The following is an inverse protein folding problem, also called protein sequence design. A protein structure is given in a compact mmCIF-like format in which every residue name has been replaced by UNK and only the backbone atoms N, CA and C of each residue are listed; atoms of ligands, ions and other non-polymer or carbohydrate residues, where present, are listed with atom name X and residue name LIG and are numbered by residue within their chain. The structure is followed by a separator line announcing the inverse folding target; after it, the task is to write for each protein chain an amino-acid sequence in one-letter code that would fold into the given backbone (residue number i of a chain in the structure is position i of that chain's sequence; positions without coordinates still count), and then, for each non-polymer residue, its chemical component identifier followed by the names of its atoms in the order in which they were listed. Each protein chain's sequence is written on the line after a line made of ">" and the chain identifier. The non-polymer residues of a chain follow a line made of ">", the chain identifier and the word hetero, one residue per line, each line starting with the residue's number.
data_IF_825434521558
#
_entry.id   IF_825434521558
#
_cell.length_a   1.000
_cell.length_b   1.000
_cell.length_c   1.000
_cell.angle_alpha   90.00
_cell.angle_beta   90.00
_cell.angle_gamma   90.00
#
_symmetry.space_group_name_H-M   'P 1'
#
loop_
_entity.id
_entity.type
_entity.pdbx_description
1 polymer ?
#
# COMPACT_ATOMS: atom_id res chain seq x y z
N UNK A 1 15.00 46.56 -5.38
CA UNK A 1 15.54 45.36 -5.37
C UNK A 1 15.75 45.45 -3.69
N UNK A 2 15.98 44.25 -3.16
CA UNK A 2 15.35 44.20 -1.09
C UNK A 2 16.61 42.89 -0.71
N UNK A 3 17.44 43.30 -0.32
CA UNK A 3 18.34 42.51 0.11
C UNK A 3 18.16 42.12 1.61
N UNK A 4 18.04 41.13 1.61
CA UNK A 4 18.06 40.63 3.43
C UNK A 4 18.80 39.43 3.63
N UNK A 5 19.83 39.10 2.60
CA UNK A 5 21.12 39.05 2.83
C UNK A 5 21.94 38.51 4.23
N UNK A 6 22.68 37.22 4.86
CA UNK A 6 23.10 37.79 5.99
C UNK A 6 22.63 37.72 6.92
N UNK A 7 21.35 37.80 7.24
CA UNK A 7 20.52 38.77 8.57
C UNK A 7 19.86 37.65 9.11
N UNK A 8 19.42 38.40 10.62
CA UNK A 8 18.60 37.34 11.29
C UNK A 8 17.40 38.43 11.72
N UNK A 9 16.79 37.13 11.52
CA UNK A 9 15.20 37.69 11.96
C UNK A 9 14.44 36.52 13.40
N UNK A 10 14.25 37.52 14.40
CA UNK A 10 14.16 36.73 15.68
C UNK A 10 12.59 36.87 16.10
N UNK A 11 11.67 37.68 14.86
CA UNK A 11 10.37 37.90 15.20
C UNK A 11 9.51 37.31 13.67
N UNK A 12 8.78 37.38 13.78
CA UNK A 12 7.86 36.58 12.68
C UNK A 12 7.60 38.07 11.85
N UNK A 13 7.94 37.23 10.43
CA UNK A 13 8.10 38.21 9.57
C UNK A 13 6.71 38.23 8.19
N UNK A 14 6.56 38.86 8.09
CA UNK A 14 5.02 38.59 7.00
C UNK A 14 5.96 39.68 5.39
N UNK A 15 5.39 39.07 4.48
CA UNK A 15 5.46 39.38 3.00
C UNK A 15 4.30 38.60 2.77
N UNK A 16 3.41 38.35 2.75
CA UNK A 16 2.38 37.72 2.31
C UNK A 16 1.86 38.99 0.99
N UNK A 17 1.69 38.65 -0.16
CA UNK A 17 1.20 39.39 -1.27
C UNK A 17 1.55 40.31 -1.98
N UNK A 18 3.34 40.15 -1.45
CA UNK A 18 4.25 41.57 -1.94
C UNK A 18 5.16 40.98 -3.13
N UNK A 19 4.92 41.86 -3.82
CA UNK A 19 6.04 41.75 -5.12
C UNK A 19 7.07 41.91 -5.30
N UNK A 20 8.10 41.53 -4.95
CA UNK A 20 9.77 41.20 -5.24
C UNK A 20 9.82 41.69 -6.62
N UNK A 21 10.70 42.76 -6.89
CA UNK A 21 11.33 42.84 -8.36
C UNK A 21 12.48 41.89 -8.35
N UNK A 22 13.55 41.89 -7.09
CA UNK A 22 14.60 41.21 -7.23
C UNK A 22 14.85 41.14 -5.64
N UNK A 23 15.13 39.79 -5.00
CA UNK A 23 15.17 39.76 -3.74
C UNK A 23 16.43 39.03 -3.67
N UNK A 24 16.99 39.18 -2.24
CA UNK A 24 18.48 38.12 -2.31
C UNK A 24 18.30 38.17 -0.70
N UNK A 25 17.73 36.36 0.06
CA UNK A 25 17.48 36.03 1.08
C UNK A 25 19.11 35.05 1.85
N UNK A 26 19.93 35.28 0.64
CA UNK A 26 20.67 34.35 1.12
C UNK A 26 21.83 34.40 2.33
N UNK A 27 22.11 32.96 3.23
CA UNK A 27 22.32 32.96 4.36
C UNK A 27 21.65 33.76 5.35
N UNK A 28 20.59 33.75 5.06
CA UNK A 28 19.62 33.92 5.96
C UNK A 28 19.20 33.68 6.93
N UNK A 29 18.58 33.52 8.46
CA UNK A 29 18.46 32.93 9.59
C UNK A 29 16.88 33.28 9.69
N UNK A 30 16.09 32.91 9.52
CA UNK A 30 14.57 32.88 10.76
C UNK A 30 14.18 32.45 11.29
N UNK A 31 14.52 32.65 12.61
CA UNK A 31 14.72 32.43 14.26
C UNK A 31 12.84 31.94 14.45
N UNK A 32 11.85 32.56 13.70
CA UNK A 32 10.47 32.22 13.78
C UNK A 32 9.74 32.40 12.33
N UNK A 33 8.53 32.06 12.48
CA UNK A 33 7.56 32.28 11.35
C UNK A 33 7.57 32.76 9.99
N UNK A 34 7.38 32.40 9.09
CA UNK A 34 7.60 33.31 7.72
C UNK A 34 6.36 32.96 6.95
N UNK A 35 5.70 34.03 6.20
CA UNK A 35 4.70 34.65 5.51
C UNK A 35 5.09 35.17 4.09
N UNK A 36 5.36 34.04 3.08
CA UNK A 36 5.50 34.77 1.71
C UNK A 36 4.11 34.27 0.89
N UNK A 37 3.19 33.92 1.54
CA UNK A 37 1.87 33.31 0.68
C UNK A 37 1.30 34.75 -0.15
N UNK A 38 1.36 34.16 -1.20
CA UNK A 38 0.95 35.18 -2.55
C UNK A 38 1.33 36.21 -2.82
N UNK A 39 3.07 35.90 -2.75
CA UNK A 39 4.02 36.64 -3.08
C UNK A 39 4.02 36.00 -4.62
N UNK A 40 5.07 37.62 -5.82
CA UNK A 40 5.61 37.44 -6.99
C UNK A 40 6.41 38.03 -7.12
N UNK A 41 7.82 37.21 -7.50
CA UNK A 41 9.06 37.32 -8.29
C UNK A 41 9.07 37.07 -8.83
N UNK A 42 9.70 38.20 -9.38
CA UNK A 42 9.50 39.30 -10.84
C UNK A 42 10.79 38.59 -11.86
N UNK A 43 12.01 38.97 -10.74
CA UNK A 43 13.42 38.47 -10.98
C UNK A 43 13.59 37.05 -10.80
N UNK A 44 15.18 37.01 -10.37
CA UNK A 44 15.65 35.82 -9.90
C UNK A 44 14.95 35.76 -8.66
N UNK A 45 15.05 34.71 -7.58
CA UNK A 45 14.90 34.86 -6.59
C UNK A 45 15.75 33.88 -5.31
N UNK A 46 16.58 34.86 -4.30
CA UNK A 46 17.55 33.48 -3.98
C UNK A 46 17.52 33.11 -2.62
N UNK A 47 17.34 32.27 -2.16
CA UNK A 47 17.13 32.00 -0.70
C UNK A 47 18.36 31.15 -0.08
N UNK A 48 19.39 30.94 -1.22
CA UNK A 48 20.33 30.00 -1.14
C UNK A 48 20.96 29.51 0.50
N UNK A 49 21.96 28.99 1.28
CA UNK A 49 21.76 28.55 2.44
C UNK A 49 21.00 29.24 3.26
N UNK A 50 20.00 30.23 3.00
CA UNK A 50 18.54 30.25 3.81
C UNK A 50 18.14 29.22 5.08
N UNK A 51 18.07 29.44 6.37
CA UNK A 51 18.05 28.78 7.14
C UNK A 51 16.44 29.14 7.69
N UNK A 52 15.36 28.36 8.19
CA UNK A 52 14.26 28.32 8.71
C UNK A 52 13.61 27.43 9.52
N UNK A 53 13.63 28.16 11.01
CA UNK A 53 13.62 27.11 12.21
C UNK A 53 11.91 26.94 12.57
N UNK A 54 10.95 27.39 12.04
CA UNK A 54 9.78 27.68 12.54
C UNK A 54 8.80 27.21 10.85
N UNK A 55 7.98 27.15 10.81
CA UNK A 55 6.68 27.06 10.10
C UNK A 55 6.77 28.44 8.55
N UNK A 56 7.21 27.96 7.27
CA UNK A 56 7.43 29.02 6.44
C UNK A 56 5.99 28.86 5.33
N UNK A 57 5.45 29.88 4.99
CA UNK A 57 4.45 29.99 4.04
C UNK A 57 4.78 30.08 2.92
N UNK A 58 5.04 29.25 1.96
CA UNK A 58 5.32 29.77 0.53
C UNK A 58 4.34 29.00 -0.66
N UNK A 59 2.77 29.16 -0.03
CA UNK A 59 1.84 28.81 -0.84
C UNK A 59 1.30 29.95 -1.74
N UNK A 60 0.90 29.36 -2.96
CA UNK A 60 0.41 30.42 -3.77
C UNK A 60 1.57 31.49 -4.74
N UNK A 61 2.64 31.22 -4.68
CA UNK A 61 3.70 31.82 -5.12
C UNK A 61 3.75 32.25 -6.33
N UNK A 62 4.29 32.91 -7.22
CA UNK A 62 4.85 33.35 -8.60
C UNK A 62 6.10 33.67 -8.82
N UNK A 63 6.82 32.36 -8.93
CA UNK A 63 7.95 32.90 -9.47
C UNK A 63 8.19 32.84 -11.12
N UNK A 64 8.50 34.03 -11.67
CA UNK A 64 8.40 34.52 -13.11
C UNK A 64 9.98 34.30 -13.58
N UNK A 65 10.39 33.79 -12.60
CA UNK A 65 12.41 33.56 -13.52
C UNK A 65 13.27 32.34 -12.13
N UNK A 66 13.84 32.23 -12.31
CA UNK A 66 14.74 31.04 -11.52
C UNK A 66 14.76 31.11 -10.20
N UNK A 67 13.98 30.27 -9.66
CA UNK A 67 14.10 30.16 -7.88
C UNK A 67 15.43 29.04 -6.99
N UNK A 68 16.19 30.20 -5.97
CA UNK A 68 17.49 29.20 -5.87
C UNK A 68 17.01 28.76 -4.60
N UNK A 69 17.12 27.62 -3.75
CA UNK A 69 16.87 27.55 -2.49
C UNK A 69 18.29 26.36 -2.10
N UNK A 70 19.10 26.21 -3.10
CA UNK A 70 20.01 25.96 -2.65
C UNK A 70 21.04 25.82 -1.63
N UNK A 71 20.89 24.39 -1.14
CA UNK A 71 21.30 24.44 0.93
C UNK A 71 20.19 25.26 1.72
N UNK A 72 19.27 25.38 1.65
CA UNK A 72 18.41 25.59 2.24
C UNK A 72 17.92 24.60 3.45
N UNK A 73 18.02 25.02 4.55
CA UNK A 73 17.23 24.25 5.89
C UNK A 73 15.60 24.59 6.23
N UNK A 74 14.78 23.66 5.99
CA UNK A 74 13.72 23.78 6.72
C UNK A 74 13.63 22.98 8.09
N UNK A 75 13.66 23.39 9.17
CA UNK A 75 13.60 22.56 10.43
C UNK A 75 12.01 21.89 10.27
N UNK A 76 11.32 23.11 10.23
CA UNK A 76 9.92 22.86 10.25
C UNK A 76 8.58 22.55 9.22
N UNK A 77 7.66 22.44 9.53
CA UNK A 77 6.70 22.57 8.28
C UNK A 77 6.62 23.95 7.29
N UNK A 78 6.95 23.37 6.05
CA UNK A 78 6.99 24.34 4.91
C UNK A 78 5.53 23.73 3.66
N UNK A 79 4.55 24.91 3.13
CA UNK A 79 4.19 25.00 2.69
C UNK A 79 4.42 25.33 1.09
N UNK A 80 4.18 24.95 0.32
CA UNK A 80 4.38 25.18 -1.22
C UNK A 80 3.83 24.97 -2.09
N UNK A 81 2.01 24.44 -1.44
CA UNK A 81 1.00 24.45 -2.41
C UNK A 81 1.17 25.48 -2.76
N UNK A 82 -0.08 24.99 -4.44
CA UNK A 82 -0.62 26.34 -5.64
C UNK A 82 0.98 26.84 -6.09
N UNK A 83 2.15 27.16 -5.51
CA UNK A 83 3.18 27.89 -5.68
C UNK A 83 3.32 27.21 -7.55
N UNK A 84 3.66 28.26 -8.08
CA UNK A 84 4.14 27.89 -9.75
C UNK A 84 5.56 28.87 -9.98
N UNK A 85 5.65 27.73 -10.51
CA UNK A 85 7.72 28.04 -10.93
C UNK A 85 7.76 28.24 -12.73
N UNK A 86 7.97 29.27 -13.11
CA UNK A 86 7.76 29.66 -14.39
C UNK A 86 9.05 29.60 -15.11
N UNK A 87 9.95 29.26 -14.06
CA UNK A 87 11.45 28.79 -14.97
C UNK A 87 11.80 27.71 -14.23
N UNK A 88 13.26 27.70 -13.98
CA UNK A 88 14.30 26.78 -13.36
C UNK A 88 13.71 26.87 -11.24
N UNK A 89 13.59 25.89 -11.12
CA UNK A 89 13.46 25.86 -9.73
C UNK A 89 14.12 24.70 -9.28
N UNK A 90 15.55 25.44 -7.80
CA UNK A 90 16.65 24.96 -7.82
C UNK A 90 16.59 24.44 -6.11
N UNK A 91 16.36 23.08 -5.67
CA UNK A 91 16.48 22.64 -4.69
C UNK A 91 18.34 21.72 -4.24
N UNK A 92 18.64 21.93 -5.37
CA UNK A 92 19.62 21.23 -5.03
C UNK A 92 20.43 21.17 -3.02
N UNK A 93 20.43 19.89 -2.82
CA UNK A 93 21.10 19.82 -1.06
C UNK A 93 20.20 20.57 -0.24
N UNK A 94 18.52 20.74 -0.62
CA UNK A 94 17.74 21.44 0.17
C UNK A 94 17.28 20.20 1.63
N UNK A 95 17.61 20.75 2.62
CA UNK A 95 16.70 19.71 3.43
C UNK A 95 15.48 20.09 4.10
N UNK A 96 14.74 19.07 4.44
CA UNK A 96 13.48 19.33 5.09
C UNK A 96 13.42 18.50 5.90
N UNK A 97 12.96 18.45 7.20
CA UNK A 97 12.94 17.90 8.29
C UNK A 97 11.92 17.63 8.70
N UNK A 98 10.35 18.11 8.15
CA UNK A 98 9.22 17.47 8.53
C UNK A 98 8.40 17.45 6.73
N UNK A 99 7.02 16.93 7.07
CA UNK A 99 6.50 16.56 5.60
C UNK A 99 6.79 18.17 5.17
N UNK A 100 6.65 18.05 3.56
CA UNK A 100 6.54 19.24 2.82
C UNK A 100 5.10 19.04 2.06
N UNK A 101 4.44 20.27 1.88
CA UNK A 101 3.04 20.24 1.11
C UNK A 101 3.97 20.88 -0.27
N UNK A 102 3.30 20.15 -1.66
CA UNK A 102 3.71 20.27 -2.65
C UNK A 102 2.59 20.37 -3.34
N UNK A 103 1.11 20.05 -2.67
CA UNK A 103 -0.54 20.12 -3.63
C UNK A 103 -0.19 21.26 -4.40
N UNK A 104 -0.82 20.79 -5.97
CA UNK A 104 -1.18 21.58 -7.00
C UNK A 104 -0.34 22.63 -7.66
N UNK A 105 1.32 22.12 -7.12
CA UNK A 105 2.61 22.86 -7.61
C UNK A 105 3.15 22.75 -8.73
N UNK A 106 2.89 23.96 -9.45
CA UNK A 106 3.98 23.46 -11.21
C UNK A 106 4.76 24.04 -11.04
N UNK A 107 5.65 23.22 -12.33
CA UNK A 107 7.12 23.62 -12.84
C UNK A 107 6.78 23.67 -14.32
N UNK A 108 7.13 25.01 -14.99
CA UNK A 108 7.22 25.13 -15.91
C UNK A 108 8.22 25.07 -16.86
N UNK A 109 9.47 25.09 -15.69
CA UNK A 109 10.84 24.92 -16.09
C UNK A 109 11.73 23.91 -15.80
N UNK A 110 13.05 23.53 -15.58
CA UNK A 110 13.66 22.70 -14.83
C UNK A 110 13.54 22.60 -13.24
N UNK A 111 13.45 21.27 -12.82
CA UNK A 111 13.51 21.05 -11.12
C UNK A 111 14.91 20.12 -11.30
N UNK A 112 15.34 21.13 -10.41
CA UNK A 112 16.85 20.34 -9.50
C UNK A 112 16.59 19.84 -8.05
N UNK A 113 16.13 18.47 -7.69
CA UNK A 113 15.89 17.80 -6.70
C UNK A 113 17.26 17.32 -6.10
N UNK A 114 18.56 16.94 -6.83
CA UNK A 114 19.27 16.24 -6.49
C UNK A 114 20.23 16.37 -4.98
N UNK A 115 20.45 15.62 -4.49
CA UNK A 115 20.67 15.63 -3.10
C UNK A 115 20.09 16.77 -2.14
N UNK A 116 18.75 16.55 -2.35
CA UNK A 116 17.65 17.23 -1.50
C UNK A 116 17.16 16.08 -0.77
N UNK A 117 17.24 16.57 0.43
CA UNK A 117 16.29 15.38 1.84
C UNK A 117 15.06 15.85 2.27
N UNK A 118 14.14 14.88 2.31
CA UNK A 118 13.05 14.76 2.73
C UNK A 118 12.60 13.47 3.71
N UNK A 119 13.54 13.01 4.64
CA UNK A 119 13.62 11.84 5.55
C UNK A 119 12.43 12.12 6.79
N UNK A 120 11.46 11.77 5.98
CA UNK A 120 10.38 11.76 7.53
C UNK A 120 10.10 10.15 7.20
N UNK A 121 9.52 9.46 8.04
CA UNK A 121 9.08 8.36 8.23
C UNK A 121 7.30 8.35 8.10
N UNK A 122 6.54 7.11 7.74
CA UNK A 122 5.38 6.75 7.44
C UNK A 122 4.64 7.46 8.85
N UNK A 123 5.37 6.64 10.10
CA UNK A 123 4.64 7.14 11.56
C UNK A 123 4.91 8.78 11.94
N UNK A 124 6.05 9.36 11.44
CA UNK A 124 5.98 11.14 11.35
C UNK A 124 4.67 11.63 10.38
N UNK A 125 4.65 11.52 8.96
CA UNK A 125 3.99 11.61 8.10
C UNK A 125 2.68 11.56 8.68
N UNK A 126 2.13 10.54 9.02
CA UNK A 126 0.48 9.52 9.78
C UNK A 126 0.17 10.89 10.93
N UNK A 127 1.41 11.53 12.00
CA UNK A 127 0.95 11.90 13.52
C UNK A 127 0.89 13.57 12.64
N UNK A 128 1.83 13.86 11.89
CA UNK A 128 1.71 15.24 11.05
C UNK A 128 0.32 15.44 10.66
N UNK A 129 -0.34 14.76 9.92
CA UNK A 129 -1.25 14.96 9.56
C UNK A 129 -2.53 14.71 10.51
N UNK A 130 -2.73 14.06 11.45
CA UNK A 130 -3.29 13.63 12.45
C UNK A 130 -3.03 15.21 13.35
N UNK A 131 -2.18 15.57 13.70
CA UNK A 131 -1.92 16.51 14.56
C UNK A 131 -2.70 17.80 14.29
N UNK A 132 -2.06 18.08 12.79
CA UNK A 132 -2.55 19.65 11.82
C UNK A 132 -4.11 19.11 11.56
N UNK A 133 -5.00 18.47 11.61
CA UNK A 133 -6.60 18.11 11.38
C UNK A 133 -7.21 17.68 12.48
N UNK A 134 -6.26 18.14 13.65
CA UNK A 134 -6.93 17.98 14.69
C UNK A 134 -7.67 16.46 14.97
N UNK A 135 -7.12 15.29 14.35
CA UNK A 135 -8.14 14.46 14.61
C UNK A 135 -9.13 14.03 13.87
N UNK A 136 -9.69 15.39 13.16
CA UNK A 136 -10.80 14.73 12.17
C UNK A 136 -10.70 14.39 11.41
N UNK A 137 -11.58 12.92 10.82
CA UNK A 137 -10.75 12.03 10.07
C UNK A 137 -11.16 12.51 8.35
N UNK A 138 -11.92 13.46 8.47
CA UNK A 138 -12.08 13.63 7.09
C UNK A 138 -11.08 14.95 6.55
N UNK A 139 -10.80 15.75 7.46
CA UNK A 139 -9.54 16.77 7.66
C UNK A 139 -8.41 16.10 7.28
N UNK A 140 -8.32 14.55 7.96
CA UNK A 140 -6.90 14.27 7.51
C UNK A 140 -7.04 13.16 5.81
N UNK A 141 -8.29 12.76 5.63
CA UNK A 141 -8.37 12.73 4.13
C UNK A 141 -8.42 13.36 3.00
N UNK A 142 -8.57 14.26 3.05
CA UNK A 142 -8.42 15.78 2.83
C UNK A 142 -6.96 15.98 2.63
N UNK A 143 -6.28 16.41 3.89
CA UNK A 143 -4.80 16.61 4.16
C UNK A 143 -3.81 15.53 3.15
N UNK A 144 -4.18 14.19 3.89
CA UNK A 144 -3.30 13.20 2.80
C UNK A 144 -3.68 12.87 1.49
N UNK A 145 -4.45 13.31 1.05
CA UNK A 145 -4.77 13.39 -0.62
C UNK A 145 -3.88 15.08 -0.97
N UNK A 146 -4.02 15.59 -0.52
CA UNK A 146 -3.50 17.01 -0.92
C UNK A 146 -1.68 16.46 -0.61
N UNK A 147 -1.34 16.10 0.28
CA UNK A 147 -0.25 15.27 0.30
C UNK A 147 0.42 14.52 -0.84
N UNK A 148 -0.89 13.43 -1.17
CA UNK A 148 -0.68 12.37 -2.03
C UNK A 148 -0.35 13.40 -3.91
N UNK A 149 -1.80 14.18 -4.11
CA UNK A 149 -1.06 15.17 -5.28
C UNK A 149 0.15 15.72 -5.04
N UNK A 150 0.69 16.20 -4.07
CA UNK A 150 1.47 17.05 -4.47
C UNK A 150 3.11 15.92 -4.99
N UNK A 151 2.77 14.60 -4.07
CA UNK A 151 4.53 14.07 -4.18
C UNK A 151 3.97 13.28 -5.98
N UNK A 152 2.50 13.09 -6.40
CA UNK A 152 2.69 12.38 -7.52
C UNK A 152 3.07 13.85 -8.51
N UNK A 153 3.15 14.68 -8.37
CA UNK A 153 3.48 16.25 -9.18
C UNK A 153 4.93 15.69 -9.25
N UNK A 154 5.86 16.37 -7.63
CA UNK A 154 6.95 16.08 -7.55
C UNK A 154 7.64 14.74 -8.72
N UNK A 155 7.06 13.78 -8.34
CA UNK A 155 7.42 12.32 -9.29
C UNK A 155 7.28 12.50 -10.48
N UNK A 156 6.02 13.05 -10.92
CA UNK A 156 6.00 13.35 -12.63
C UNK A 156 6.77 13.92 -13.31
N UNK A 157 7.26 15.42 -12.47
CA UNK A 157 8.09 16.39 -12.75
C UNK A 157 9.73 15.82 -12.89
N UNK A 158 10.24 14.85 -12.02
CA UNK A 158 11.40 14.21 -12.08
C UNK A 158 11.67 13.16 -13.01
N UNK A 159 10.31 12.40 -13.17
CA UNK A 159 10.90 11.32 -14.26
C UNK A 159 10.60 12.22 -15.18
N UNK A 160 10.17 13.38 -16.03
CA UNK A 160 10.08 13.75 -17.04
C UNK A 160 11.51 14.55 -17.59
N UNK A 161 12.63 14.36 -16.59
CA UNK A 161 13.69 15.46 -16.89
C UNK A 161 14.89 13.92 -16.65
N UNK A 162 14.26 12.42 -16.72
CA UNK A 162 15.18 12.07 -16.29
C UNK A 162 15.98 11.02 -15.37
N UNK A 163 15.28 12.16 -13.97
CA UNK A 163 15.83 11.84 -12.46
C UNK A 163 15.33 10.80 -11.77
N UNK A 164 14.83 9.36 -12.11
CA UNK A 164 14.19 8.53 -11.86
C UNK A 164 14.51 8.00 -10.48
N UNK A 165 16.26 8.37 -9.78
CA UNK A 165 16.32 8.36 -8.09
C UNK A 165 15.49 8.72 -7.54
N UNK A 166 15.30 10.17 -7.71
CA UNK A 166 15.10 11.17 -6.84
C UNK A 166 13.22 10.89 -7.04
N UNK A 167 12.87 10.59 -8.52
CA UNK A 167 11.50 10.42 -8.49
C UNK A 167 10.98 8.99 -7.80
N UNK A 168 11.77 7.88 -7.66
CA UNK A 168 11.77 7.06 -6.78
C UNK A 168 11.41 7.33 -5.41
N UNK A 169 12.03 8.29 -4.60
CA UNK A 169 11.43 8.93 -3.20
C UNK A 169 9.94 9.12 -3.22
N UNK A 170 9.35 10.00 -4.28
CA UNK A 170 8.10 10.91 -4.45
C UNK A 170 7.76 9.56 -4.27
N UNK A 171 7.78 8.52 -5.34
CA UNK A 171 6.86 7.53 -5.74
C UNK A 171 6.66 6.45 -4.26
N UNK A 172 7.76 6.55 -3.66
CA UNK A 172 7.45 6.08 -2.21
C UNK A 172 6.14 6.79 -1.11
N UNK A 173 6.34 8.23 -1.30
CA UNK A 173 5.58 8.57 -0.21
C UNK A 173 4.05 9.02 -1.00
N UNK A 174 4.58 9.21 -2.06
CA UNK A 174 2.81 8.85 -2.63
C UNK A 174 1.95 7.77 -2.15
N UNK A 175 2.82 6.69 -1.96
CA UNK A 175 2.35 5.21 -1.56
C UNK A 175 1.84 5.06 -0.09
N UNK A 176 2.85 5.83 0.67
CA UNK A 176 2.42 6.01 2.36
C UNK A 176 1.29 7.06 2.43
N UNK A 177 0.79 8.03 1.30
CA UNK A 177 -0.14 9.16 1.64
C UNK A 177 -1.42 7.72 0.85
N UNK A 178 -1.64 6.85 -0.04
CA UNK A 178 -2.43 5.62 -0.61
C UNK A 178 -2.99 5.00 1.19
N UNK A 179 -1.73 4.55 1.57
CA UNK A 179 -1.69 3.50 2.63
C UNK A 179 -2.53 4.23 3.61
N UNK A 180 -2.26 5.79 4.52
CA UNK A 180 -2.73 6.68 4.99
C UNK A 180 -4.69 6.76 4.31
N UNK A 181 -4.68 6.97 3.34
CA UNK A 181 -5.98 7.33 2.75
C UNK A 181 -6.68 6.69 3.09
N UNK A 182 -6.60 5.02 2.84
CA UNK A 182 -7.09 3.71 3.20
C UNK A 182 -7.38 3.85 4.42
N UNK A 183 -6.65 3.97 5.58
CA UNK A 183 -6.39 3.51 6.36
C UNK A 183 -7.42 4.73 7.44
N UNK A 184 -7.48 5.97 7.08
CA UNK A 184 -8.49 6.34 7.44
C UNK A 184 -9.93 6.58 6.92
N UNK A 185 -10.18 6.10 5.37
CA UNK A 185 -11.22 5.82 4.80
C UNK A 185 -11.69 4.76 6.05
N UNK A 186 -11.07 3.27 6.20
CA UNK A 186 -11.88 2.25 6.51
C UNK A 186 -12.20 2.76 8.36
N UNK A 187 -11.52 3.41 8.85
CA UNK A 187 -11.70 4.11 10.24
C UNK A 187 -13.36 5.02 10.43
N UNK A 188 -13.36 5.79 9.17
CA UNK A 188 -14.89 6.18 9.26
C UNK A 188 -15.81 5.82 9.56
N UNK A 189 -15.79 4.65 9.23
CA UNK A 189 -17.46 3.69 9.24
C UNK A 189 -17.13 2.71 10.59
N UNK A 190 -16.44 3.19 11.45
CA UNK A 190 -16.39 2.03 12.52
C UNK A 190 -17.06 3.49 13.43
N UNK A 191 -17.04 4.67 13.68
CA UNK A 191 -17.41 5.69 14.82
C UNK A 191 -18.48 6.08 14.26
N UNK A 192 -19.62 5.97 15.17
CA UNK A 192 -21.13 6.91 14.87
C UNK A 192 -20.93 8.52 14.68
N UNK A 193 -20.75 8.80 13.41
CA UNK A 193 -20.78 10.08 12.76
C UNK A 193 -22.28 10.32 12.34
N UNK A 194 -23.32 10.71 12.73
CA UNK A 194 -24.19 11.02 11.91
C UNK A 194 -24.20 11.78 10.87
N UNK A 195 -24.79 11.37 9.38
CA UNK A 195 -24.66 12.00 7.80
C UNK A 195 -25.51 13.35 8.45
N UNK A 196 -25.00 14.46 8.10
CA UNK A 196 -25.90 15.56 7.77
C UNK A 196 -25.43 15.56 6.39
N UNK A 197 -26.79 15.36 5.26
CA UNK A 197 -26.25 15.51 4.42
C UNK A 197 -26.88 16.98 3.77
N UNK A 198 -25.85 18.02 2.94
CA UNK A 198 -26.10 18.90 2.52
C UNK A 198 -26.11 18.62 0.50
N UNK A 199 -27.16 18.82 -0.23
CA UNK A 199 -27.47 18.32 -1.35
C UNK A 199 -26.19 19.32 -2.48
N UNK A 200 -26.09 18.73 -3.73
CA UNK A 200 -25.42 19.46 -4.64
C UNK A 200 -24.14 19.21 -4.97
N UNK A 201 -23.64 18.39 -5.61
CA UNK A 201 -22.78 18.11 -6.71
C UNK A 201 -23.25 16.54 -7.74
N UNK A 202 -23.57 16.98 -8.95
CA UNK A 202 -23.32 15.65 -9.70
C UNK A 202 -21.99 15.85 -10.07
N UNK A 203 -20.99 14.56 -9.54
CA UNK A 203 -20.07 14.11 -10.27
C UNK A 203 -20.77 12.38 -9.94
N UNK A 204 -19.85 11.89 -11.17
CA UNK A 204 -19.64 10.65 -11.92
C UNK A 204 -19.16 10.02 -10.96
N UNK A 205 -20.19 8.89 -10.34
CA UNK A 205 -19.91 7.92 -9.03
C UNK A 205 -18.99 7.08 -9.66
N UNK A 206 -17.67 6.78 -9.91
CA UNK A 206 -16.73 5.85 -9.68
C UNK A 206 -17.75 4.75 -8.93
N UNK A 207 -17.24 3.44 -9.69
CA UNK A 207 -17.74 1.67 -9.40
C UNK A 207 -17.51 1.98 -8.13
N UNK A 208 -18.13 2.26 -6.75
CA UNK A 208 -17.91 2.04 -5.51
C UNK A 208 -17.15 1.04 -4.96
N UNK A 209 -16.23 0.80 -4.53
CA UNK A 209 -15.06 -0.16 -4.44
C UNK A 209 -15.59 -1.07 -2.68
N UNK A 210 -15.73 -2.07 -3.16
CA UNK A 210 -16.25 -2.60 -2.05
C UNK A 210 -15.25 -2.99 -0.76
N UNK A 211 -15.63 -2.93 0.89
CA UNK A 211 -14.76 -2.51 1.49
C UNK A 211 -13.60 -3.52 1.72
N UNK A 212 -13.95 -4.44 1.87
CA UNK A 212 -12.89 -5.56 1.83
C UNK A 212 -11.93 -5.62 0.76
N UNK A 213 -12.32 -5.13 -0.54
CA UNK A 213 -11.33 -4.73 -1.79
C UNK A 213 -9.88 -3.60 -1.00
N UNK A 214 -10.88 -2.45 -0.39
CA UNK A 214 -10.33 -1.30 0.26
C UNK A 214 -9.06 -2.40 1.83
N UNK A 215 -9.80 -3.36 2.32
CA UNK A 215 -9.43 -3.58 3.43
C UNK A 215 -7.85 -4.46 2.52
N UNK A 216 -8.21 -5.18 1.60
CA UNK A 216 -7.31 -5.98 0.63
C UNK A 216 -6.35 -5.18 0.46
N UNK A 217 -6.28 -4.38 -0.29
CA UNK A 217 -5.81 -2.51 -0.91
C UNK A 217 -4.63 -2.88 0.49
N UNK A 218 -5.38 -2.09 1.67
CA UNK A 218 -4.67 -1.51 3.00
C UNK A 218 -3.50 -2.73 2.99
N UNK A 219 -3.87 -4.12 3.94
CA UNK A 219 -3.21 -5.15 3.97
C UNK A 219 -2.12 -4.95 2.82
N UNK A 220 -2.28 -5.26 1.89
CA UNK A 220 -1.15 -4.89 0.83
C UNK A 220 -0.36 -4.37 0.50
N UNK A 221 -0.29 -3.00 0.49
CA UNK A 221 0.69 -2.24 1.28
C UNK A 221 0.96 -2.16 2.32
N UNK A 222 0.47 -2.09 3.48
CA UNK A 222 1.18 -2.34 4.43
C UNK A 222 1.98 -3.32 4.51
N UNK A 223 2.00 -4.57 3.90
CA UNK A 223 3.03 -5.87 3.56
C UNK A 223 4.49 -5.05 2.84
N UNK A 224 3.90 -4.79 2.15
CA UNK A 224 4.77 -3.76 0.87
C UNK A 224 5.71 -3.00 1.54
N UNK A 225 4.83 -1.79 2.67
CA UNK A 225 5.80 -0.98 3.59
C UNK A 225 6.70 -1.64 4.18
N UNK A 226 6.17 -3.03 4.70
CA UNK A 226 6.62 -3.55 6.09
C UNK A 226 8.19 -4.66 5.48
N UNK A 227 8.05 -5.38 4.20
CA UNK A 227 8.45 -5.78 3.53
C UNK A 227 9.68 -5.57 2.75
N UNK A 228 9.31 -4.12 2.30
CA UNK A 228 10.43 -3.25 1.18
C UNK A 228 10.48 -1.77 1.31
N UNK A 229 9.75 -1.41 2.44
CA UNK A 229 9.81 0.14 2.11
C UNK A 229 9.16 0.98 1.00
N UNK A 230 8.65 0.08 0.11
CA UNK A 230 7.99 0.01 -1.06
C UNK A 230 9.15 0.33 -1.83
N UNK A 231 9.85 -0.87 -1.93
CA UNK A 231 11.10 -1.20 -3.11
C UNK A 231 12.43 -0.33 -2.56
N UNK A 232 12.30 0.64 -1.12
CA UNK A 232 13.34 1.65 -1.31
C UNK A 232 14.75 0.81 -0.75
N UNK A 233 14.63 -0.67 0.41
CA UNK A 233 15.18 -1.01 1.47
C UNK A 233 15.60 -2.30 0.96
N UNK A 234 16.28 -2.81 0.33
CA UNK A 234 17.13 -4.20 -0.33
C UNK A 234 16.79 -4.90 1.16
N UNK A 235 17.79 -4.65 2.00
CA UNK A 235 17.58 -5.69 3.29
C UNK A 235 16.00 -6.18 3.95
N UNK A 236 15.38 -5.16 4.03
CA UNK A 236 13.80 -5.90 3.95
C UNK A 236 13.25 -7.09 3.73
N UNK A 237 13.69 -6.15 1.68
CA UNK A 237 13.33 -7.25 0.52
C UNK A 237 13.78 -8.66 0.93
N UNK A 238 15.09 -8.78 1.33
CA UNK A 238 16.09 -10.14 1.48
C UNK A 238 15.22 -10.83 2.28
N UNK A 239 15.35 -9.87 3.39
CA UNK A 239 14.77 -10.61 4.79
C UNK A 239 13.26 -11.64 4.18
N UNK A 240 12.52 -10.87 3.84
CA UNK A 240 11.25 -11.07 3.50
C UNK A 240 11.20 -12.21 2.16
N UNK A 241 12.02 -12.41 1.21
CA UNK A 241 12.14 -13.02 0.39
C UNK A 241 13.00 -14.66 1.37
N UNK A 242 13.77 -14.44 2.45
CA UNK A 242 14.41 -15.13 2.85
C UNK A 242 12.98 -15.97 3.33
N UNK A 243 12.38 -15.35 4.73
CA UNK A 243 11.00 -15.86 4.91
C UNK A 243 10.16 -17.02 4.48
N UNK A 244 9.69 -16.06 2.85
CA UNK A 244 9.11 -17.02 2.62
C UNK A 244 9.29 -18.28 1.80
N UNK A 245 10.74 -18.26 1.57
CA UNK A 245 11.48 -19.62 0.85
C UNK A 245 11.28 -20.62 2.38
N UNK A 246 11.48 -20.45 3.83
CA UNK A 246 11.76 -20.90 4.81
C UNK A 246 10.06 -21.33 5.22
N UNK A 247 9.35 -20.38 4.78
CA UNK A 247 7.79 -20.43 5.08
C UNK A 247 7.16 -21.77 3.63
N UNK A 248 7.59 -21.57 3.31
CA UNK A 248 7.32 -22.76 1.77
C UNK A 248 7.76 -23.84 2.13
N UNK A 249 9.03 -23.72 2.30
CA UNK A 249 9.37 -25.46 2.79
C UNK A 249 9.46 -25.82 4.07
N UNK A 250 9.16 -25.33 4.90
CA UNK A 250 8.55 -25.48 6.47
C UNK A 250 7.13 -26.11 5.41
N UNK A 251 6.50 -25.70 4.79
CA UNK A 251 5.02 -26.02 4.41
C UNK A 251 4.95 -27.28 3.46
N UNK A 252 5.56 -27.10 3.02
CA UNK A 252 6.24 -28.79 2.13
C UNK A 252 6.64 -29.88 2.83
N UNK A 253 7.27 -30.07 3.62
CA UNK A 253 8.08 -30.41 4.85
C UNK A 253 6.82 -30.98 6.03
N UNK A 254 5.86 -30.21 6.30
CA UNK A 254 4.52 -30.72 6.69
C UNK A 254 3.78 -31.37 5.79
N UNK A 255 3.72 -31.27 4.90
CA UNK A 255 2.42 -31.87 3.89
C UNK A 255 3.41 -33.01 3.42
N UNK A 256 4.66 -33.32 3.47
CA UNK A 256 4.69 -34.23 2.90
C UNK A 256 5.02 -35.69 3.98
N UNK A 257 5.39 -35.42 5.00
CA UNK A 257 5.61 -36.08 6.60
C UNK A 257 4.27 -36.48 6.86
N UNK A 258 3.27 -35.47 6.67
CA UNK A 258 1.82 -35.55 6.94
C UNK A 258 1.33 -36.45 6.45
N UNK A 259 1.59 -36.28 4.63
CA UNK A 259 0.66 -37.15 4.01
C UNK A 259 1.94 -38.30 3.96
N UNK A 260 2.45 -38.27 3.85
CA UNK A 260 3.44 -39.65 3.88
C UNK A 260 3.18 -40.83 5.38
N UNK A 261 3.06 -39.87 6.67
CA UNK A 261 2.65 -41.17 7.74
C UNK A 261 1.18 -41.04 7.64
N UNK A 262 0.40 -40.31 7.53
CA UNK A 262 -0.80 -40.56 7.53
C UNK A 262 -1.55 -41.44 6.51
N UNK A 263 -0.80 -41.77 5.19
CA UNK A 263 -0.68 -42.51 4.22
C UNK A 263 -0.36 -44.09 4.31
N UNK A 264 0.89 -44.20 4.97
CA UNK A 264 1.41 -45.41 5.79
C UNK A 264 0.81 -46.02 6.87
N UNK A 265 0.13 -45.20 8.12
CA UNK A 265 0.03 -45.37 9.26
C UNK A 265 -1.97 -46.13 9.32
N UNK A 266 -2.47 -45.56 8.47
CA UNK A 266 -3.69 -45.24 8.91
C UNK A 266 -4.38 -44.72 7.23
N UNK A 267 -4.76 -45.38 6.15
CA UNK A 267 -5.23 -44.77 4.77
C UNK A 267 -6.98 -44.26 4.67
N UNK A 268 -7.15 -45.14 5.52
CA UNK A 268 -8.63 -44.68 6.20
C UNK A 268 -8.94 -43.58 6.71
N UNK A 269 -8.28 -42.72 7.79
CA UNK A 269 -8.10 -41.72 8.21
C UNK A 269 -8.16 -40.85 7.43
N UNK A 270 -7.38 -40.46 6.44
CA UNK A 270 -6.62 -39.71 5.24
C UNK A 270 -7.85 -39.46 4.61
N UNK A 271 -8.62 -40.27 3.97
CA UNK A 271 -9.99 -40.37 3.51
C UNK A 271 -11.00 -39.85 4.06
N UNK A 272 -11.18 -40.25 5.62
CA UNK A 272 -11.80 -39.77 6.19
C UNK A 272 -12.21 -38.42 6.82
N UNK A 273 -11.15 -37.27 7.00
CA UNK A 273 -10.65 -36.19 6.72
C UNK A 273 -10.67 -35.24 5.41
N UNK A 274 -10.67 -36.44 4.13
CA UNK A 274 -10.61 -35.40 3.19
C UNK A 274 -12.11 -35.80 2.41
N UNK A 275 -12.86 -36.36 3.14
CA UNK A 275 -14.48 -36.90 3.19
C UNK A 275 -14.98 -35.54 4.31
N UNK A 276 -14.54 -35.20 5.17
CA UNK A 276 -15.15 -34.19 6.01
C UNK A 276 -15.08 -32.52 5.05
N UNK A 277 -13.51 -32.86 4.38
CA UNK A 277 -13.11 -31.23 3.86
C UNK A 277 -14.53 -31.57 2.94
N UNK A 278 -14.60 -32.21 1.86
CA UNK A 278 -15.30 -32.31 0.76
C UNK A 278 -17.40 -32.03 1.55
N UNK A 279 -17.53 -32.04 2.47
CA UNK A 279 -18.77 -32.16 3.36
C UNK A 279 -18.77 -31.19 3.83
N UNK A 280 -17.66 -30.02 4.34
CA UNK A 280 -17.75 -28.86 5.12
C UNK A 280 -18.11 -27.95 3.59
N UNK A 281 -17.38 -28.03 2.60
CA UNK A 281 -17.64 -26.99 1.78
C UNK A 281 -19.28 -26.95 1.10
N UNK A 282 -19.93 -28.15 0.69
CA UNK A 282 -21.46 -28.44 0.40
C UNK A 282 -22.01 -27.59 2.21
N UNK A 283 -22.08 -28.47 3.04
CA UNK A 283 -22.23 -27.76 4.28
C UNK A 283 -22.40 -26.29 4.35
N UNK A 284 -21.28 -25.97 4.53
CA UNK A 284 -21.04 -23.66 4.33
C UNK A 284 -22.01 -23.45 3.21
N UNK A 285 -22.15 -24.14 2.21
CA UNK A 285 -23.01 -23.62 1.20
C UNK A 285 -24.43 -23.63 1.00
N UNK A 286 -24.83 -24.78 1.68
CA UNK A 286 -26.30 -24.86 2.44
C UNK A 286 -26.68 -24.44 3.36
N UNK A 287 -25.77 -23.88 4.65
CA UNK A 287 -25.77 -23.10 5.01
C UNK A 287 -25.80 -21.15 4.97
N UNK A 288 -25.05 -21.14 3.20
CA UNK A 288 -25.49 -19.48 2.75
C UNK A 288 -26.55 -19.42 2.28
N UNK A 289 -27.10 -20.66 1.79
CA UNK A 289 -28.62 -21.21 0.91
C UNK A 289 -29.72 -20.53 2.03
N UNK A 290 -29.89 -21.12 3.39
CA UNK A 290 -30.55 -20.70 4.36
C UNK A 290 -30.71 -19.22 4.42
N UNK A 291 -29.34 -18.87 4.30
CA UNK A 291 -29.96 -17.00 5.25
C UNK A 291 -29.91 -16.83 4.21
N UNK A 292 -29.57 -16.75 2.75
CA UNK A 292 -30.00 -16.09 1.67
C UNK A 292 -31.33 -15.80 1.24
N UNK A 293 -31.94 -17.46 1.15
CA UNK A 293 -33.33 -17.67 0.63
C UNK A 293 -34.40 -17.84 1.65
N UNK A 294 -34.07 -17.43 3.36
CA UNK A 294 -35.05 -17.19 4.71
C UNK A 294 -36.03 -18.52 4.23
N UNK A 295 -35.12 -19.98 4.23
CA UNK A 295 -36.01 -21.10 4.93
C UNK A 295 -35.76 -21.24 6.20
N UNK A 296 -36.69 -22.15 6.72
CA UNK A 296 -37.17 -22.12 8.08
C UNK A 296 -36.59 -23.21 8.26
N UNK A 297 -35.88 -22.57 9.44
CA UNK A 297 -34.29 -22.85 10.12
C UNK A 297 -34.65 -24.77 11.18
N UNK A 298 -35.58 -24.86 10.82
CA UNK A 298 -36.44 -26.32 11.64
C UNK A 298 -36.46 -27.28 10.40
N UNK A 299 -36.11 -27.20 9.19
CA UNK A 299 -35.87 -28.29 8.01
C UNK A 299 -34.56 -28.42 7.29
N UNK A 300 -33.43 -27.81 7.72
CA UNK A 300 -31.96 -27.57 7.81
C UNK A 300 -31.47 -28.62 8.40
N UNK A 301 -31.79 -29.01 9.84
CA UNK A 301 -30.96 -30.01 10.22
C UNK A 301 -31.40 -31.50 9.85
N UNK A 302 -33.07 -31.68 9.00
CA UNK A 302 -33.61 -32.93 8.64
C UNK A 302 -32.83 -32.70 7.59
N UNK A 303 -32.44 -31.94 6.38
CA UNK A 303 -31.80 -32.11 5.33
C UNK A 303 -30.45 -32.77 5.17
N UNK A 304 -29.82 -32.55 6.31
CA UNK A 304 -28.36 -32.34 6.70
C UNK A 304 -28.41 -34.26 7.22
N UNK A 305 -29.20 -34.51 8.18
CA UNK A 305 -29.41 -36.04 8.59
C UNK A 305 -29.56 -36.82 7.91
N UNK A 306 -30.20 -36.62 6.75
CA UNK A 306 -30.82 -37.38 5.80
C UNK A 306 -29.80 -37.62 5.07
N UNK A 307 -29.20 -36.96 4.23
CA UNK A 307 -28.13 -36.68 3.14
C UNK A 307 -26.79 -37.61 4.32
N UNK A 308 -26.01 -37.49 5.73
CA UNK A 308 -25.29 -37.89 5.92
C UNK A 308 -25.79 -39.53 6.14
N UNK A 309 -27.27 -39.74 6.60
CA UNK A 309 -27.59 -41.24 6.60
C UNK A 309 -27.59 -41.66 5.64
N UNK A 310 -27.92 -41.02 4.28
CA UNK A 310 -28.45 -41.71 2.81
C UNK A 310 -26.73 -42.04 2.43
N UNK A 311 -25.54 -41.60 2.45
CA UNK A 311 -24.80 -41.34 1.97
C UNK A 311 -23.40 -42.48 2.56
N UNK A 312 -23.51 -42.28 3.87
CA UNK A 312 -22.16 -43.01 4.51
C UNK A 312 -22.18 -44.29 4.61
N UNK A 313 -23.51 -45.38 4.56
CA UNK A 313 -23.58 -46.74 4.01
C UNK A 313 -23.34 -47.13 2.90
N UNK A 314 -23.96 -46.35 2.16
CA UNK A 314 -23.80 -46.55 0.58
C UNK A 314 -22.49 -45.95 -0.37
N UNK A 315 -21.61 -44.99 0.02
CA UNK A 315 -20.28 -45.50 -0.22
C UNK A 315 -19.18 -46.40 0.29
N UNK A 316 -19.55 -46.55 1.60
CA UNK A 316 -18.58 -47.84 2.56
C UNK A 316 -18.88 -49.67 1.73
N UNK A 317 -19.95 -49.50 1.33
CA UNK A 317 -20.39 -50.76 1.13
C UNK A 317 -20.69 -51.34 -0.07
N UNK A 318 -19.70 -50.32 -0.95
CA UNK A 318 -20.50 -50.34 -2.58
C UNK A 318 -19.27 -50.73 -3.27
N UNK A 319 -18.34 -50.25 -2.62
CA UNK A 319 -17.42 -50.09 -3.22
C UNK A 319 -15.83 -50.95 -2.82
N UNK A 320 -15.44 -52.14 -3.92
CA UNK A 320 -14.52 -52.73 -3.00
C UNK A 320 -12.78 -51.87 -3.48
N UNK A 321 -11.95 -52.29 -2.59
CA UNK A 321 -10.63 -51.32 -2.32
C UNK A 321 -9.83 -51.35 -3.43
N UNK A 322 -10.14 -52.14 -4.59
CA UNK A 322 -9.74 -51.52 -6.41
C UNK A 322 -10.86 -50.48 -6.60
N UNK A 323 -11.89 -50.13 -6.53
CA UNK A 323 -12.46 -49.40 -6.84
C UNK A 323 -12.35 -47.80 -6.56
N UNK A 324 -11.69 -47.43 -5.17
CA UNK A 324 -11.49 -46.14 -4.47
C UNK A 324 -9.95 -46.17 -4.74
N UNK A 325 -9.04 -47.35 -5.62
CA UNK A 325 -7.46 -46.93 -5.52
C UNK A 325 -8.10 -45.93 -7.02
N UNK A 326 -8.72 -46.51 -7.66
CA UNK A 326 -8.92 -46.00 -9.31
C UNK A 326 -9.59 -44.48 -9.35
N UNK A 327 -10.38 -44.21 -8.48
CA UNK A 327 -11.28 -43.09 -8.17
C UNK A 327 -10.05 -42.10 -7.58
N UNK A 328 -9.22 -42.31 -6.81
CA UNK A 328 -8.24 -41.62 -5.42
C UNK A 328 -6.90 -41.32 -6.89
N UNK A 329 -6.63 -42.13 -7.53
CA UNK A 329 -5.89 -42.30 -8.71
C UNK A 329 -6.32 -40.93 -9.97
N UNK A 330 -7.73 -41.08 -10.17
CA UNK A 330 -8.24 -40.14 -11.04
C UNK A 330 -8.66 -38.73 -10.39
N UNK A 331 -8.94 -38.44 -8.79
CA UNK A 331 -8.74 -37.13 -7.96
C UNK A 331 -7.62 -36.72 -8.09
N UNK A 332 -6.54 -37.48 -7.82
CA UNK A 332 -4.96 -37.12 -7.83
C UNK A 332 -4.45 -36.48 -9.09
N UNK A 333 -4.87 -37.52 -10.36
CA UNK A 333 -4.44 -36.74 -11.48
C UNK A 333 -5.02 -35.49 -11.79
N UNK A 334 -6.75 -35.20 -11.52
CA UNK A 334 -7.41 -34.07 -11.60
C UNK A 334 -6.66 -32.82 -11.13
N UNK A 335 -6.21 -32.92 -9.13
CA UNK A 335 -5.64 -32.26 -8.91
C UNK A 335 -4.15 -31.94 -9.09
N UNK A 336 -3.51 -33.00 -9.70
CA UNK A 336 -1.77 -32.69 -10.54
C UNK A 336 -2.20 -31.97 -11.36
N UNK A 337 -3.02 -31.98 -12.88
CA UNK A 337 -3.38 -31.46 -13.63
C UNK A 337 -3.78 -30.42 -13.36
N UNK A 338 -4.55 -29.47 -12.22
CA UNK A 338 -5.11 -28.53 -12.10
C UNK A 338 -3.72 -27.55 -11.58
N UNK A 339 -2.74 -28.48 -10.46
CA UNK A 339 -1.69 -27.94 -10.63
C UNK A 339 -0.54 -27.70 -11.38
N UNK A 340 -0.49 -28.45 -12.22
CA UNK A 340 0.19 -28.69 -13.91
C UNK A 340 -0.26 -26.98 -14.35
N UNK A 341 -1.24 -26.96 -14.74
CA UNK A 341 -1.80 -25.47 -14.77
C UNK A 341 -1.76 -24.18 -14.31
N UNK A 342 -1.39 -24.41 -12.82
CA UNK A 342 -1.43 -23.59 -12.37
C UNK A 342 0.15 -22.89 -11.94
N UNK A 343 1.18 -23.92 -11.87
CA UNK A 343 2.60 -23.84 -11.50
C UNK A 343 3.65 -24.31 -11.95
N UNK A 344 3.49 -24.45 -13.82
CA UNK A 344 4.56 -24.29 -14.52
C UNK A 344 5.77 -25.50 -13.90
N UNK A 345 5.55 -26.75 -14.39
CA UNK A 345 6.35 -27.94 -14.17
C UNK A 345 7.85 -28.16 -13.55
N UNK A 346 8.30 -29.03 -12.91
CA UNK A 346 9.22 -29.45 -12.61
C UNK A 346 9.56 -31.37 -13.09
N UNK A 347 10.56 -31.36 -13.73
CA UNK A 347 10.66 -32.84 -14.70
C UNK A 347 11.04 -33.84 -13.68
N UNK A 348 11.97 -33.24 -12.93
CA UNK A 348 12.86 -34.45 -12.11
C UNK A 348 11.50 -34.68 -11.04
N UNK A 349 10.87 -33.73 -10.66
CA UNK A 349 9.63 -34.30 -9.66
C UNK A 349 8.34 -35.45 -10.17
N UNK A 350 8.02 -35.59 -11.97
CA UNK A 350 7.67 -36.25 -11.82
C UNK A 350 8.18 -38.31 -12.36
N UNK A 351 9.69 -38.06 -12.50
CA UNK A 351 10.02 -39.65 -12.39
C UNK A 351 10.04 -39.37 -11.42
N UNK A 352 10.23 -39.04 -10.14
CA UNK A 352 10.61 -39.53 -9.13
C UNK A 352 9.03 -40.25 -8.56
N UNK A 353 7.81 -39.58 -9.02
CA UNK A 353 6.63 -39.93 -8.58
C UNK A 353 6.02 -41.30 -9.37
N UNK A 354 6.58 -41.23 -10.85
CA UNK A 354 6.33 -42.57 -11.46
C UNK A 354 7.27 -43.82 -10.71
N UNK A 355 7.96 -43.42 -10.13
CA UNK A 355 9.20 -44.28 -9.32
C UNK A 355 8.43 -45.16 -8.22
N UNK A 356 7.61 -44.03 -7.65
CA UNK A 356 6.81 -44.31 -6.11
C UNK A 356 5.63 -44.95 -6.91
N UNK A 357 4.68 -44.61 -7.82
CA UNK A 357 3.88 -45.09 -8.52
C UNK A 357 4.03 -46.92 -8.84
N UNK A 358 5.20 -46.86 -9.26
CA UNK A 358 5.63 -48.64 -9.88
C UNK A 358 5.67 -49.35 -8.20
N UNK A 359 6.78 -48.61 -7.58
CA UNK A 359 6.89 -48.99 -5.91
C UNK A 359 5.67 -49.62 -5.45
N UNK A 360 5.07 -48.69 -5.46
CA UNK A 360 3.55 -48.96 -5.15
C UNK A 360 2.56 -50.24 -5.28
N UNK A 361 2.41 -50.23 -6.83
CA UNK A 361 2.14 -50.94 -7.56
C UNK A 361 3.14 -52.79 -7.07
N UNK A 362 4.14 -52.91 -6.89
CA UNK A 362 4.56 -54.25 -6.88
C UNK A 362 4.33 -54.37 -5.24
N UNK A 363 4.46 -53.65 -4.58
CA UNK A 363 4.08 -53.83 -3.01
C UNK A 363 2.22 -54.11 -2.84
N UNK A 364 1.36 -54.12 -3.76
CA UNK A 364 0.04 -54.00 -4.30
C UNK A 364 -0.34 -55.94 -4.57
N UNK A 365 0.49 -56.57 -4.91
CA UNK A 365 0.79 -57.90 -5.89
C UNK A 365 1.22 -58.28 -4.86
#
# INVERSE_FOLDING_TARGET
>A
MVNLGKVVFKKEVHFHGTKFNKVIISETNFENKVDFSNAIFKEKAHFRNAIFTKDVKLNNILFNNNAYFKNTLFKDFVNFSETNFEKNANFYSANFEKPVNFSSIIFNGALNFVNAKTDFTYDELKKFIKDKSTNNIEKCISATNDFRDGFRLMKHTLNNKGNALDASLFHRLELYCKELELEFTLGKDGGNSKEVKSADEIKVKPKSKNRIELFLDLITLKLYRNTSDHHTNLFKIINFTILTIAMYGLSFWVLDDFLLKAMIDSPKILVLLLLFIFLIGPLTCLLYFVAEYKILWATAPIGIFAYIIFITPGLVNVFDYSVYVIVFILLYVTLYVLSFYLFRFSFVRFMTYLIFMAIFWINLY
#
